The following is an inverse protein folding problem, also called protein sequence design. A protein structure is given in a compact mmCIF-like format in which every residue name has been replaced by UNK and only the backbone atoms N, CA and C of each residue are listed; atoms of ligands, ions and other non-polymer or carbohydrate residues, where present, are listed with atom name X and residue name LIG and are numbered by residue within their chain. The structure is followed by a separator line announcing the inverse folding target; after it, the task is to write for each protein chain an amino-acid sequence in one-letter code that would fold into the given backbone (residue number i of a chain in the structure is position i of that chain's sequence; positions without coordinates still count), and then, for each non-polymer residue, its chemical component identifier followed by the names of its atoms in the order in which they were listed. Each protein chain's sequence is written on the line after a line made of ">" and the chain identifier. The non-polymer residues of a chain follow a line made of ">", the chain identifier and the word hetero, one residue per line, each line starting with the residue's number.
data_IF_998288950353
#
_entry.id   IF_998288950353
#
_cell.length_a   1.000
_cell.length_b   1.000
_cell.length_c   1.000
_cell.angle_alpha   90.00
_cell.angle_beta   90.00
_cell.angle_gamma   90.00
#
_symmetry.space_group_name_H-M   'P 1'
#
loop_
_entity.id
_entity.type
_entity.pdbx_description
1 polymer ?
#
# COMPACT_ATOMS: atom_id res chain seq x y z
N UNK A 1 -6.97 23.00 -13.48
CA UNK A 1 -5.87 22.19 -14.10
C UNK A 1 -4.79 22.11 -12.76
N UNK A 2 -4.40 23.24 -11.87
CA UNK A 2 -3.73 22.85 -10.81
C UNK A 2 -4.46 22.15 -9.72
N UNK A 3 -5.07 22.06 -9.45
CA UNK A 3 -5.77 21.76 -8.14
C UNK A 3 -6.08 20.10 -8.86
N UNK A 4 -5.96 19.40 -10.05
CA UNK A 4 -6.38 18.32 -10.54
C UNK A 4 -5.12 17.21 -10.30
N UNK A 5 -3.93 17.80 -9.68
CA UNK A 5 -2.84 17.34 -9.09
C UNK A 5 -2.92 16.84 -7.39
N UNK A 6 -3.36 17.73 -6.91
CA UNK A 6 -3.40 17.37 -5.60
C UNK A 6 -4.65 16.55 -4.84
N UNK A 7 -5.54 16.86 -6.00
CA UNK A 7 -6.88 16.02 -6.00
C UNK A 7 -6.67 14.44 -6.20
N UNK A 8 -5.99 14.51 -7.78
CA UNK A 8 -5.51 13.24 -8.21
C UNK A 8 -4.38 12.21 -6.53
N UNK A 9 -3.93 12.80 -6.46
CA UNK A 9 -3.04 12.59 -5.25
C UNK A 9 -3.49 11.78 -4.06
N UNK A 10 -4.30 12.96 -3.84
CA UNK A 10 -5.64 12.37 -2.76
C UNK A 10 -6.30 11.45 -2.94
N UNK A 11 -6.97 11.41 -3.86
CA UNK A 11 -8.07 10.46 -4.71
C UNK A 11 -6.94 9.05 -4.42
N UNK A 12 -5.96 8.73 -5.30
CA UNK A 12 -5.38 7.97 -5.29
C UNK A 12 -4.81 7.11 -4.43
N UNK A 13 -3.76 7.81 -3.45
CA UNK A 13 -3.40 7.36 -1.67
C UNK A 13 -4.94 7.34 -1.19
N UNK A 14 -5.71 7.92 -1.23
CA UNK A 14 -6.94 7.01 -0.31
C UNK A 14 -7.72 5.53 -1.01
N UNK A 15 -7.61 5.95 -2.10
CA UNK A 15 -7.88 4.16 -2.62
C UNK A 15 -6.77 3.26 -2.70
N UNK A 16 -5.52 3.39 -2.57
CA UNK A 16 -4.13 2.52 -2.43
C UNK A 16 -4.33 2.29 -0.49
N UNK A 17 -5.12 3.11 0.26
CA UNK A 17 -4.98 3.20 1.74
C UNK A 17 -6.08 2.38 1.96
N UNK A 18 -6.72 1.99 1.14
CA UNK A 18 -8.23 1.09 1.21
C UNK A 18 -7.67 -0.41 2.01
N UNK A 19 -7.15 -1.20 1.08
CA UNK A 19 -6.25 -2.26 1.09
C UNK A 19 -5.28 -2.65 2.89
N UNK A 20 -6.14 -2.79 3.66
CA UNK A 20 -5.08 -2.90 5.35
C UNK A 20 -3.60 -3.07 5.23
N UNK A 21 -2.93 -2.62 4.84
CA UNK A 21 -1.85 -2.34 4.83
C UNK A 21 -0.58 -2.66 6.33
N UNK A 22 0.76 -2.70 6.24
CA UNK A 22 1.74 -2.93 7.61
C UNK A 22 1.50 -1.61 8.09
N UNK A 23 1.45 -0.49 7.28
CA UNK A 23 1.30 0.84 7.88
C UNK A 23 0.17 0.88 8.40
N UNK A 24 -0.83 1.00 8.12
CA UNK A 24 -2.59 0.74 8.60
C UNK A 24 -2.31 0.28 9.71
N UNK A 25 -2.08 -1.53 10.00
CA UNK A 25 -2.39 -2.35 10.98
C UNK A 25 -1.24 -1.61 12.29
N UNK A 26 0.09 -1.33 11.93
CA UNK A 26 0.64 -0.40 13.04
C UNK A 26 0.32 0.41 13.40
N UNK A 27 -0.69 1.67 12.49
CA UNK A 27 -1.48 2.78 13.63
C UNK A 27 -2.23 2.18 14.43
N UNK A 28 -2.99 2.09 13.61
CA UNK A 28 -4.44 0.94 14.56
C UNK A 28 -4.11 0.22 15.59
N UNK A 29 -2.94 -0.90 15.80
CA UNK A 29 -2.48 -1.87 16.76
C UNK A 29 -1.73 -0.62 17.42
N UNK A 30 -1.18 0.40 17.50
CA UNK A 30 -0.49 1.26 18.33
C UNK A 30 -1.38 2.23 19.06
N UNK A 31 -2.32 3.12 18.38
CA UNK A 31 -3.79 3.77 18.60
C UNK A 31 -4.36 2.86 19.53
N UNK A 32 -4.84 1.81 19.37
CA UNK A 32 -5.25 0.70 20.15
C UNK A 32 -4.91 0.38 21.15
N UNK A 33 -3.62 0.18 21.62
CA UNK A 33 -3.07 -0.37 22.73
C UNK A 33 -2.03 0.81 23.72
N UNK A 34 -1.81 1.96 23.01
CA UNK A 34 -1.03 3.56 23.95
C UNK A 34 -1.80 3.98 23.62
N UNK A 35 -1.76 5.20 22.46
CA UNK A 35 -2.81 6.69 21.98
C UNK A 35 -2.65 6.67 20.71
N UNK A 36 -4.01 7.44 20.48
CA UNK A 36 -3.83 8.37 19.01
C UNK A 36 -2.55 8.95 18.65
N UNK A 37 -2.25 9.73 19.49
CA UNK A 37 -0.76 10.69 19.34
C UNK A 37 0.37 10.09 18.52
N UNK A 38 0.35 8.67 19.53
CA UNK A 38 1.26 7.89 18.88
C UNK A 38 0.92 7.00 17.80
N UNK A 39 -0.23 6.89 17.43
CA UNK A 39 -0.48 6.12 16.36
C UNK A 39 0.17 7.33 14.70
N UNK A 40 -0.46 8.53 14.97
CA UNK A 40 -0.33 9.83 13.95
C UNK A 40 1.13 9.46 13.85
N UNK A 41 2.28 9.69 15.20
CA UNK A 41 3.29 9.31 14.60
C UNK A 41 4.40 8.33 13.69
N UNK A 42 2.81 7.71 13.75
CA UNK A 42 3.19 6.19 12.29
C UNK A 42 2.61 6.67 11.22
N UNK A 43 1.71 7.35 11.60
CA UNK A 43 0.92 7.90 10.23
C UNK A 43 1.44 9.10 9.30
N UNK A 44 2.22 9.78 9.98
CA UNK A 44 3.37 10.90 9.30
C UNK A 44 4.36 9.85 8.39
N UNK A 45 4.86 9.45 9.55
CA UNK A 45 5.79 8.55 8.76
C UNK A 45 5.60 7.67 7.59
N UNK A 46 4.69 7.02 7.45
CA UNK A 46 4.27 6.18 6.85
C UNK A 46 3.63 6.85 5.08
N UNK A 47 2.77 8.55 5.44
CA UNK A 47 2.90 9.20 4.43
C UNK A 47 3.85 9.46 3.83
N UNK A 48 5.10 9.98 4.37
CA UNK A 48 6.44 10.52 3.98
C UNK A 48 6.89 9.24 2.69
N UNK A 49 6.90 8.13 3.11
CA UNK A 49 7.43 6.71 2.55
C UNK A 49 6.37 6.87 1.54
N UNK A 50 5.00 6.39 1.48
CA UNK A 50 4.10 6.42 -0.02
C UNK A 50 4.62 7.74 -0.57
N UNK A 51 4.78 8.65 -0.10
CA UNK A 51 5.86 9.93 -1.05
C UNK A 51 6.96 9.32 -1.85
N UNK A 52 7.43 8.90 -1.14
CA UNK A 52 9.12 7.72 -1.90
C UNK A 52 8.75 7.04 -2.43
N UNK A 53 7.67 6.17 -2.12
CA UNK A 53 7.25 5.20 -3.55
C UNK A 53 5.98 5.79 -4.57
N UNK A 54 5.74 6.53 -4.33
CA UNK A 54 4.73 7.50 -5.57
C UNK A 54 6.03 7.99 -6.47
N UNK A 55 7.25 8.64 -5.57
CA UNK A 55 7.96 9.03 -6.49
C UNK A 55 8.76 8.38 -7.37
N UNK A 56 9.43 6.90 -7.13
CA UNK A 56 9.73 5.66 -7.36
C UNK A 56 9.14 5.93 -8.51
N UNK A 57 7.79 5.46 -8.18
CA UNK A 57 7.25 4.73 -9.56
C UNK A 57 6.89 5.58 -10.64
N UNK A 58 6.60 7.53 -10.23
CA UNK A 58 7.02 8.87 -11.37
C UNK A 58 8.56 8.12 -12.15
N UNK A 59 9.33 8.40 -11.21
CA UNK A 59 10.94 8.11 -11.99
C UNK A 59 10.76 7.00 -13.05
N UNK A 60 10.23 5.75 -12.24
CA UNK A 60 10.57 4.29 -12.93
C UNK A 60 9.86 3.51 -13.80
N UNK A 61 8.17 3.80 -13.27
CA UNK A 61 6.84 3.10 -13.96
C UNK A 61 7.20 2.25 -15.50
N UNK A 62 7.90 3.27 -16.26
CA UNK A 62 7.99 3.14 -17.62
C UNK A 62 9.57 1.93 -17.83
N UNK A 63 10.47 1.91 -16.93
CA UNK A 63 11.49 1.00 -17.22
C UNK A 63 11.11 -0.11 -16.01
N UNK A 64 10.05 0.13 -14.80
CA UNK A 64 9.76 -1.41 -14.52
C UNK A 64 8.62 -2.08 -14.99
N UNK A 65 8.00 -1.12 -15.73
CA UNK A 65 6.65 -2.37 -17.04
C UNK A 65 7.27 -2.64 -18.15
N UNK A 66 8.48 -2.29 -18.59
CA UNK A 66 9.44 -2.79 -19.65
C UNK A 66 9.75 -3.87 -19.33
N UNK A 67 10.61 -3.71 -18.04
CA UNK A 67 11.35 -4.84 -17.41
C UNK A 67 10.12 -5.96 -17.34
N UNK A 68 9.70 -6.27 -16.49
CA UNK A 68 7.72 -7.12 -16.55
C UNK A 68 7.51 -7.46 -17.58
N UNK A 69 7.67 -6.67 -18.82
CA UNK A 69 6.97 -7.22 -20.09
C UNK A 69 7.97 -8.41 -20.50
N UNK A 70 9.36 -7.60 -20.80
CA UNK A 70 10.71 -8.27 -20.87
C UNK A 70 10.40 -10.05 -20.68
N UNK A 71 10.39 -9.60 -19.68
CA UNK A 71 10.97 -10.93 -18.42
C UNK A 71 9.83 -11.92 -18.07
N UNK A 72 9.53 -12.90 -18.64
CA UNK A 72 8.44 -13.80 -18.72
C UNK A 72 8.93 -14.01 -17.40
N UNK A 73 10.40 -14.55 -16.81
CA UNK A 73 10.26 -15.28 -15.28
C UNK A 73 9.85 -14.25 -14.20
N UNK A 74 9.80 -13.30 -14.50
CA UNK A 74 9.22 -12.19 -13.64
C UNK A 74 7.86 -12.29 -13.16
N UNK A 75 7.34 -12.16 -14.84
CA UNK A 75 5.79 -12.50 -14.81
C UNK A 75 4.98 -13.25 -14.01
N UNK A 76 6.02 -15.01 -14.21
CA UNK A 76 5.69 -16.02 -13.73
C UNK A 76 5.85 -16.04 -12.19
N UNK A 77 6.72 -15.39 -11.46
CA UNK A 77 7.47 -15.24 -10.12
C UNK A 77 5.80 -14.50 -9.42
N UNK A 78 5.95 -13.56 -9.84
CA UNK A 78 4.90 -12.72 -9.58
C UNK A 78 3.16 -13.18 -9.35
N UNK A 79 3.06 -14.28 -11.15
CA UNK A 79 1.76 -14.48 -10.79
C UNK A 79 1.58 -16.07 -9.68
N UNK A 80 3.04 -16.44 -9.64
CA UNK A 80 2.91 -18.03 -8.60
C UNK A 80 3.07 -17.18 -6.87
N UNK A 81 3.67 -16.06 -6.69
CA UNK A 81 3.55 -15.40 -5.94
C UNK A 81 2.12 -15.27 -5.13
N UNK A 82 1.41 -14.39 -5.90
CA UNK A 82 0.06 -13.88 -5.79
C UNK A 82 -0.90 -15.22 -5.31
N UNK A 83 -0.85 -16.17 -6.24
CA UNK A 83 -1.69 -16.64 -6.48
C UNK A 83 -1.29 -18.01 -5.06
N UNK A 84 -0.03 -18.28 -4.18
CA UNK A 84 0.04 -18.67 -3.59
C UNK A 84 -0.06 -17.50 -2.14
N UNK A 85 0.06 -16.56 -1.79
CA UNK A 85 -0.28 -15.75 -0.93
C UNK A 85 -2.22 -16.11 -0.59
N UNK A 86 -2.38 -15.63 -2.10
CA UNK A 86 -3.98 -15.86 -2.59
C UNK A 86 -4.40 -17.00 -1.53
N UNK A 87 -3.95 -18.16 -1.96
CA UNK A 87 -4.07 -19.73 -1.67
C UNK A 87 -3.87 -19.39 0.28
N UNK A 88 -2.85 -18.65 0.63
CA UNK A 88 -2.77 -19.08 2.32
C UNK A 88 -3.21 -18.00 3.11
N UNK A 89 -3.91 -16.72 2.54
CA UNK A 89 -5.27 -16.02 2.81
C UNK A 89 -6.62 -17.16 2.34
N UNK A 90 -6.88 -17.29 1.84
CA UNK A 90 -7.79 -18.08 1.48
C UNK A 90 -8.25 -19.29 2.42
N UNK A 91 -7.04 -20.69 2.48
CA UNK A 91 -7.07 -21.41 3.19
C UNK A 91 -6.71 -21.29 4.61
N UNK A 92 -5.85 -20.29 5.25
CA UNK A 92 -5.68 -20.46 6.49
C UNK A 92 -6.28 -19.88 7.31
N UNK A 93 -7.67 -20.63 7.95
CA UNK A 93 -8.16 -20.92 8.78
C UNK A 93 -7.75 -19.76 10.56
N UNK A 94 -6.50 -19.79 10.22
CA UNK A 94 -5.77 -19.00 11.20
C UNK A 94 -4.52 -18.36 10.91
N UNK A 95 -4.65 -17.83 9.57
CA UNK A 95 -3.23 -16.42 9.40
C UNK A 95 -3.59 -15.50 10.23
N UNK A 96 -3.66 -15.34 11.50
CA UNK A 96 -2.83 -15.02 12.12
C UNK A 96 -1.35 -15.10 11.64
N UNK A 97 -0.28 -14.01 11.17
CA UNK A 97 1.07 -14.08 11.69
C UNK A 97 0.96 -13.85 13.00
N UNK A 98 1.25 -14.43 13.79
CA UNK A 98 2.35 -14.88 14.54
C UNK A 98 3.33 -14.83 14.52
N UNK A 99 4.02 -13.42 13.61
CA UNK A 99 5.07 -13.17 13.86
C UNK A 99 5.61 -13.59 15.62
N UNK A 100 5.95 -14.50 15.38
CA UNK A 100 7.04 -15.58 16.52
C UNK A 100 7.66 -13.73 16.82
N UNK A 101 7.20 -13.67 18.03
CA UNK A 101 8.33 -12.66 18.80
C UNK A 101 9.15 -13.11 19.02
N UNK A 102 10.52 -12.89 17.97
CA UNK A 102 11.72 -13.27 18.25
C UNK A 102 12.04 -12.57 18.85
N UNK A 103 12.69 -12.88 19.95
CA UNK A 103 13.90 -12.17 21.44
C UNK A 103 14.41 -11.76 20.83
N UNK A 104 14.61 -10.62 19.33
CA UNK A 104 15.39 -9.58 19.33
C UNK A 104 14.95 -8.49 19.46
N UNK A 105 16.26 -7.84 20.55
CA UNK A 105 16.21 -6.83 21.46
C UNK A 105 15.20 -5.68 20.38
N UNK A 106 13.79 -5.55 20.53
CA UNK A 106 13.00 -4.40 20.08
C UNK A 106 14.31 -3.19 20.06
N UNK A 107 14.75 -2.88 18.46
CA UNK A 107 15.29 -1.56 18.68
C UNK A 107 14.17 -0.60 18.62
N UNK A 108 13.75 0.35 19.65
CA UNK A 108 12.69 1.37 19.77
C UNK A 108 12.93 1.95 18.48
N UNK A 109 13.03 2.13 17.28
CA UNK A 109 12.77 3.28 16.51
C UNK A 109 12.17 3.54 16.82
N UNK A 110 11.97 4.97 16.37
CA UNK A 110 11.00 6.42 16.65
C UNK A 110 9.59 5.70 15.76
N UNK A 111 8.59 6.09 16.48
CA UNK A 111 7.28 5.60 15.75
C UNK A 111 7.27 5.78 13.88
N UNK A 112 7.84 7.51 13.91
CA UNK A 112 7.72 8.05 12.72
C UNK A 112 8.40 6.88 11.71
N UNK A 113 9.84 6.72 12.16
CA UNK A 113 10.80 5.86 11.40
C UNK A 113 9.98 4.53 11.25
N UNK A 114 9.14 4.09 12.07
CA UNK A 114 8.35 2.78 12.05
C UNK A 114 7.33 3.07 10.58
N UNK A 115 6.54 4.01 10.92
CA UNK A 115 5.55 4.40 9.55
C UNK A 115 6.48 4.54 8.50
N UNK A 116 7.57 5.17 8.27
CA UNK A 116 8.10 5.46 6.82
C UNK A 116 8.67 3.62 6.24
N UNK A 117 9.56 3.37 7.21
CA UNK A 117 10.07 1.80 6.65
C UNK A 117 8.89 0.84 6.53
N UNK A 118 7.77 0.65 7.43
CA UNK A 118 6.37 0.28 7.02
C UNK A 118 5.84 0.22 5.50
N UNK A 119 5.62 2.05 5.45
CA UNK A 119 5.58 2.20 3.94
C UNK A 119 6.84 1.99 2.83
N UNK A 120 7.39 2.40 3.10
CA UNK A 120 8.66 1.83 1.62
C UNK A 120 8.75 0.06 1.85
N UNK A 121 8.75 -0.24 2.64
CA UNK A 121 8.92 -2.36 2.74
C UNK A 121 7.73 -3.11 2.58
N UNK A 122 7.08 -2.09 1.23
CA UNK A 122 5.23 -2.76 1.35
C UNK A 122 5.26 -3.31 -0.63
N UNK A 123 5.51 -4.11 -0.98
CA UNK A 123 6.16 -4.39 -2.44
C UNK A 123 5.11 -4.13 -3.38
N UNK A 124 3.42 -4.18 -2.77
CA UNK A 124 2.17 -3.93 -2.93
C UNK A 124 1.45 -2.67 -3.31
N UNK A 125 2.44 -1.79 -2.57
CA UNK A 125 2.16 -0.29 -2.60
C UNK A 125 2.83 0.01 -3.54
N UNK A 126 4.05 -0.20 -3.99
CA UNK A 126 5.41 0.53 -5.12
C UNK A 126 4.39 -0.07 -6.14
N UNK A 127 3.26 -1.97 -6.31
CA UNK A 127 3.05 -2.02 -7.41
C UNK A 127 1.43 -1.33 -7.71
N UNK A 128 1.08 -0.93 -6.79
CA UNK A 128 0.04 0.09 -6.83
C UNK A 128 0.39 1.62 -7.61
N UNK A 129 1.17 1.96 -7.28
CA UNK A 129 1.65 3.48 -7.57
C UNK A 129 2.45 3.06 -9.01
N UNK A 130 3.09 2.12 -9.56
CA UNK A 130 3.14 2.27 -10.72
C UNK A 130 2.15 2.23 -11.81
N UNK A 131 0.78 1.40 -11.31
CA UNK A 131 -0.19 0.76 -12.57
C UNK A 131 -1.03 2.37 -12.18
N UNK A 132 -1.18 3.05 -10.70
CA UNK A 132 -1.75 4.29 -10.47
C UNK A 132 -1.43 5.65 -11.57
N UNK A 133 0.01 5.46 -11.42
CA UNK A 133 0.95 6.67 -12.29
C UNK A 133 0.43 6.17 -13.81
N UNK A 134 0.72 5.25 -14.43
CA UNK A 134 0.49 5.03 -15.54
C UNK A 134 -0.64 5.12 -16.33
N UNK A 135 -1.79 4.48 -15.53
CA UNK A 135 -3.01 5.04 -16.00
C UNK A 135 -3.42 6.71 -15.93
N UNK A 136 -3.34 7.48 -14.75
CA UNK A 136 -3.04 8.77 -14.58
C UNK A 136 -2.53 9.51 -15.74
N UNK A 137 -0.98 8.91 -16.27
CA UNK A 137 -0.65 9.64 -17.51
C UNK A 137 -1.17 9.40 -18.37
N UNK A 138 -1.76 8.21 -18.95
CA UNK A 138 -2.38 7.73 -20.13
C UNK A 138 -3.81 9.22 -20.10
N UNK A 139 -4.79 8.13 -18.86
CA UNK A 139 -6.13 9.05 -19.12
C UNK A 139 -6.75 10.58 -18.55
N UNK A 140 -5.74 10.54 -17.64
CA UNK A 140 -6.57 11.76 -16.33
C UNK A 140 -5.37 13.12 -16.21
N UNK A 141 -4.38 12.87 -16.31
CA UNK A 141 -3.36 13.90 -16.62
C UNK A 141 -2.03 13.55 -16.62
N UNK A 142 -1.25 14.74 -17.78
CA UNK A 142 0.31 14.27 -18.35
C UNK A 142 0.65 14.34 -17.08
N UNK A 143 1.50 13.69 -16.23
CA UNK A 143 2.11 13.95 -14.72
C UNK A 143 3.71 13.23 -15.21
N UNK A 144 4.21 13.48 -15.83
CA UNK A 144 5.82 12.72 -15.67
C UNK A 144 6.85 13.62 -15.57
N UNK A 145 7.93 13.02 -15.19
CA UNK A 145 9.45 13.72 -14.51
C UNK A 145 9.58 14.64 -15.60
N UNK A 146 8.81 15.37 -16.87
CA UNK A 146 9.00 16.41 -17.26
C UNK A 146 7.89 17.56 -16.83
N UNK A 147 7.11 17.22 -15.58
CA UNK A 147 6.42 17.77 -15.40
C UNK A 147 6.68 19.11 -14.51
N UNK A 148 6.36 20.67 -14.57
CA UNK A 148 6.62 21.40 -13.71
C UNK A 148 6.71 20.75 -12.10
N UNK A 149 8.10 21.02 -11.52
CA UNK A 149 8.43 20.57 -10.68
C UNK A 149 7.35 21.01 -9.40
N UNK A 150 6.51 22.19 -9.49
CA UNK A 150 5.13 22.44 -8.38
C UNK A 150 4.34 22.21 -8.74
N UNK A 151 3.88 21.54 -10.12
CA UNK A 151 2.95 20.52 -9.98
C UNK A 151 2.74 18.64 -9.35
N UNK A 152 4.36 18.41 -9.53
CA UNK A 152 4.54 17.14 -9.04
C UNK A 152 4.20 17.33 -7.09
N UNK A 153 5.43 18.39 -6.87
CA UNK A 153 4.91 18.92 -5.83
C UNK A 153 3.81 18.90 -5.20
N UNK A 154 2.25 19.48 -5.47
CA UNK A 154 1.24 19.24 -5.66
C UNK A 154 0.83 17.86 -5.37
N UNK A 155 1.16 17.44 -6.43
CA UNK A 155 0.52 15.77 -6.43
C UNK A 155 0.90 15.01 -5.00
N UNK A 156 2.45 14.97 -5.10
CA UNK A 156 3.05 14.43 -3.72
C UNK A 156 2.29 14.95 -2.35
N UNK A 157 1.99 16.27 -2.57
CA UNK A 157 1.43 16.38 -1.35
C UNK A 157 0.24 15.96 -1.12
N UNK A 158 -0.78 16.10 -1.87
CA UNK A 158 -2.04 15.34 -2.36
C UNK A 158 -1.56 14.11 -1.82
N UNK A 159 -0.35 13.25 -2.38
CA UNK A 159 -0.58 12.16 -1.78
C UNK A 159 -0.28 11.79 -0.34
N UNK A 160 0.68 12.84 0.32
CA UNK A 160 0.85 12.52 1.78
C UNK A 160 -0.40 12.65 2.33
N UNK A 161 -1.18 13.92 1.99
CA UNK A 161 -2.62 14.22 2.98
C UNK A 161 -3.58 13.54 3.01
N UNK A 162 -3.94 12.26 1.72
CA UNK A 162 -4.47 11.67 1.35
C UNK A 162 -4.10 10.16 2.10
N UNK A 163 -2.76 9.70 2.41
CA UNK A 163 -2.60 8.38 3.12
C UNK A 163 -2.93 9.21 5.01
N UNK A 164 -2.38 10.37 5.30
CA UNK A 164 -2.32 10.39 6.75
C UNK A 164 -3.91 10.41 6.77
N UNK A 165 -4.69 11.15 6.25
CA UNK A 165 -6.26 11.28 6.20
C UNK A 165 -6.59 9.93 6.83
N UNK A 166 -6.68 9.03 5.84
CA UNK A 166 -7.06 7.42 5.83
C UNK A 166 -6.68 7.17 6.80
N UNK A 167 -4.79 6.96 7.45
CA UNK A 167 -4.71 6.55 8.47
C UNK A 167 -5.17 7.51 9.74
N UNK A 168 -5.16 8.51 10.22
CA UNK A 168 -6.81 9.05 11.07
C UNK A 168 -7.54 8.48 11.41
N UNK A 169 -8.59 8.36 10.20
CA UNK A 169 -9.36 7.66 10.15
C UNK A 169 -9.35 6.64 10.78
N UNK A 170 -8.45 5.50 10.18
CA UNK A 170 -8.23 4.67 10.82
C UNK A 170 -7.91 4.25 12.64
N UNK A 171 -6.76 5.07 12.50
CA UNK A 171 -6.59 5.42 14.38
C UNK A 171 -7.57 6.27 14.84
N UNK A 172 -8.67 6.91 14.56
CA UNK A 172 -9.91 7.68 15.39
C UNK A 172 -10.68 6.13 16.08
N UNK A 173 -10.92 5.71 14.59
CA UNK A 173 -11.96 4.28 15.14
C UNK A 173 -11.00 3.58 15.51
N UNK A 174 -10.13 3.13 15.63
CA UNK A 174 -9.16 1.90 16.42
C UNK A 174 -9.40 2.62 18.14
N UNK A 175 -9.10 3.67 18.48
CA UNK A 175 -9.30 4.08 19.31
C UNK A 175 -10.71 4.32 20.00
N UNK A 176 -12.00 4.62 19.41
CA UNK A 176 -13.07 4.28 20.10
C UNK A 176 -13.61 2.91 20.18
N UNK A 177 -13.47 1.94 19.28
CA UNK A 177 -13.50 1.04 19.40
C UNK A 177 -12.24 -0.22 19.73
N UNK A 178 -12.64 -0.35 21.43
CA UNK A 178 -11.65 -1.26 22.10
C UNK A 178 -12.16 -2.18 22.40
N UNK A 179 -13.22 -2.96 21.53
CA UNK A 179 -13.59 -4.27 21.23
C UNK A 179 -14.56 -4.84 20.65
N UNK A 180 -13.64 -5.92 19.84
CA UNK A 180 -14.00 -7.29 18.67
C UNK A 180 -14.04 -6.54 17.64
N UNK A 181 -12.52 -7.07 17.17
CA UNK A 181 -11.87 -7.38 16.08
C UNK A 181 -11.81 -8.71 15.52
N UNK A 182 -11.76 -9.52 15.63
CA UNK A 182 -11.21 -11.10 15.89
C UNK A 182 -12.26 -11.92 14.07
N UNK A 183 -13.58 -11.31 14.15
CA UNK A 183 -14.48 -11.98 13.12
C UNK A 183 -13.96 -10.99 12.06
N UNK A 184 -14.17 -9.90 11.61
CA UNK A 184 -13.51 -9.35 10.59
C UNK A 184 -12.88 -9.11 9.93
N UNK A 185 -11.35 -9.25 10.24
CA UNK A 185 -10.54 -10.07 10.09
C UNK A 185 -10.25 -11.23 9.05
N UNK A 186 -10.84 -12.14 9.50
CA UNK A 186 -11.07 -13.46 8.99
C UNK A 186 -11.78 -13.36 7.49
N UNK A 187 -12.91 -12.46 7.29
CA UNK A 187 -13.92 -11.98 6.20
C UNK A 187 -13.02 -11.48 4.89
N UNK A 188 -12.05 -10.22 6.00
CA UNK A 188 -11.11 -9.13 5.10
C UNK A 188 -9.95 -10.17 4.42
N UNK A 189 -9.57 -10.97 4.79
CA UNK A 189 -8.37 -12.00 4.05
C UNK A 189 -8.78 -12.85 3.63
N UNK A 190 -10.08 -13.46 3.76
CA UNK A 190 -10.77 -14.32 2.46
C UNK A 190 -11.11 -13.50 1.21
N UNK A 191 -11.77 -12.00 1.55
CA UNK A 191 -11.74 -11.09 0.57
C UNK A 191 -10.34 -10.93 -0.39
N UNK A 192 -9.05 -10.56 0.83
CA UNK A 192 -8.14 -10.49 -0.07
C UNK A 192 -7.28 -11.51 -1.27
N UNK A 193 -7.63 -12.98 -0.18
CA UNK A 193 -7.22 -14.16 -0.84
C UNK A 193 -7.83 -14.55 -2.22
N UNK A 194 -9.22 -14.19 -2.31
CA UNK A 194 -10.26 -14.56 -3.36
C UNK A 194 -9.64 -13.67 -4.67
N UNK A 195 -9.56 -12.07 -4.20
CA UNK A 195 -8.96 -11.32 -5.29
C UNK A 195 -7.30 -11.54 -5.89
N UNK A 196 -6.85 -12.01 -4.80
CA UNK A 196 -5.61 -12.37 -5.67
C UNK A 196 -5.11 -13.46 -6.26
N UNK A 197 -6.42 -14.55 -5.81
CA UNK A 197 -6.50 -15.87 -7.13
C UNK A 197 -6.80 -15.27 -8.05
N UNK A 198 -7.93 -14.59 -7.89
CA UNK A 198 -8.47 -14.08 -9.51
C UNK A 198 -7.78 -13.26 -10.32
N UNK A 199 -7.21 -12.35 -9.84
CA UNK A 199 -5.87 -11.78 -10.47
C UNK A 199 -4.79 -12.55 -11.13
N UNK A 200 -4.15 -13.13 -10.15
CA UNK A 200 -2.87 -14.20 -10.79
C UNK A 200 -3.64 -15.41 -11.95
N UNK A 201 -4.59 -15.77 -11.32
CA UNK A 201 -5.55 -16.78 -12.08
C UNK A 201 -5.55 -15.90 -13.80
N UNK A 202 -6.20 -15.09 -13.83
CA UNK A 202 -6.54 -14.04 -14.85
C UNK A 202 -5.44 -13.85 -15.45
N UNK A 203 -4.16 -13.56 -14.71
CA UNK A 203 -2.98 -12.89 -15.49
C UNK A 203 -2.14 -14.07 -16.29
N UNK A 204 -2.02 -15.46 -15.58
CA UNK A 204 -1.78 -16.40 -15.83
C UNK A 204 -2.18 -17.02 -16.87
N UNK A 205 -3.80 -16.71 -17.22
CA UNK A 205 -4.81 -17.11 -18.23
C UNK A 205 -4.44 -16.53 -19.93
N UNK A 206 -4.26 -15.00 -19.21
CA UNK A 206 -3.78 -14.07 -20.21
C UNK A 206 -1.73 -14.38 -20.49
N UNK A 207 -1.02 -14.87 -19.84
CA UNK A 207 0.12 -15.16 -20.20
C UNK A 207 0.42 -16.15 -21.09
N UNK A 208 -0.38 -17.33 -20.67
CA UNK A 208 -0.43 -18.38 -21.75
C UNK A 208 -0.70 -18.09 -23.24
N UNK A 209 -1.77 -17.10 -23.53
CA UNK A 209 -2.90 -17.30 -24.24
C UNK A 209 -2.24 -16.38 -25.61
N UNK A 210 -1.43 -15.29 -24.82
CA UNK A 210 -0.86 -13.94 -25.45
C UNK A 210 0.60 -14.31 -26.08
#
# INVERSE_FOLDING_TARGET
>A
MILLYIISGILLSVVGAVPLGASNIAVITTTSKESLSKGLKIAHGAGFGEVVLAFIALTYSKIIANFFEMNSWVQISFIGLFFVIGLLFLFSKKFSFRIKKTPYKKRKYPKFVTGFLLAIVNPPVLLFWVIAISLTQKYILPISNMSPLFLLLLFFIGVYIGKFITLYFYGKLSYRSVKKQTNERHKLYRVIGIVLILISSLQGIRFFIS
#
